data_IF_937491555195
#
_entry.id   IF_937491555195
#
_cell.length_a   1.000
_cell.length_b   1.000
_cell.length_c   1.000
_cell.angle_alpha   90.00
_cell.angle_beta   90.00
_cell.angle_gamma   90.00
#
_symmetry.space_group_name_H-M   'P 1'
#
loop_
_entity.id
_entity.type
_entity.pdbx_description
1 polymer ?
#
# COMPACT_ATOMS: atom_id res chain seq x y z
N UNK A 1 6.30 -2.24 17.21
CA UNK A 1 4.35 -1.14 17.26
C UNK A 1 5.28 0.12 16.30
N UNK A 2 6.41 0.54 16.22
CA UNK A 2 7.07 1.88 15.92
C UNK A 2 6.78 2.50 14.84
N UNK A 3 6.85 1.66 13.85
CA UNK A 3 6.81 2.18 12.41
C UNK A 3 5.68 2.01 11.85
N UNK A 4 4.33 1.86 11.98
CA UNK A 4 3.23 2.16 11.49
C UNK A 4 2.48 3.38 11.31
N UNK A 5 2.37 3.81 10.21
CA UNK A 5 1.55 5.26 9.72
C UNK A 5 -0.12 5.30 10.16
N UNK A 6 -0.11 5.58 11.15
CA UNK A 6 -1.34 5.85 11.45
C UNK A 6 -2.08 6.97 10.45
N UNK A 7 -3.31 7.04 9.77
CA UNK A 7 -3.77 8.20 9.01
C UNK A 7 -5.09 8.51 9.54
N UNK A 8 -5.03 9.79 10.04
CA UNK A 8 -6.27 10.76 10.63
C UNK A 8 -6.82 11.51 9.87
N UNK A 9 -8.31 11.80 9.39
CA UNK A 9 -8.95 12.37 8.45
C UNK A 9 -8.78 13.54 9.20
N UNK A 10 -9.13 14.78 8.15
CA UNK A 10 -9.15 16.07 8.66
C UNK A 10 -10.27 16.30 8.61
N UNK A 11 -11.29 16.68 9.87
CA UNK A 11 -12.93 17.17 9.61
C UNK A 11 -12.59 18.04 10.29
N UNK A 12 -13.53 19.23 9.85
CA UNK A 12 -13.75 20.25 11.01
C UNK A 12 -14.23 20.84 12.40
N UNK A 13 -14.58 19.34 12.65
CA UNK A 13 -15.63 19.18 13.53
C UNK A 13 -13.98 18.53 14.75
N UNK A 14 -13.12 17.97 14.28
CA UNK A 14 -11.91 17.53 15.31
C UNK A 14 -11.00 19.14 15.18
N UNK A 15 -11.34 19.91 16.11
CA UNK A 15 -10.09 20.69 16.46
C UNK A 15 -8.75 20.99 16.53
N UNK A 16 -8.43 19.65 17.47
CA UNK A 16 -7.69 19.34 17.47
C UNK A 16 -6.77 18.73 16.63
N UNK A 17 -7.46 18.23 15.45
CA UNK A 17 -6.59 17.61 14.52
C UNK A 17 -6.84 18.67 13.02
N UNK A 18 -7.48 19.29 13.12
CA UNK A 18 -7.79 20.54 12.37
C UNK A 18 -6.59 21.64 12.66
N UNK A 19 -6.21 21.37 13.86
CA UNK A 19 -4.83 23.09 14.56
C UNK A 19 -3.54 22.45 13.97
N UNK A 20 -3.72 21.11 14.39
CA UNK A 20 -2.30 20.29 13.47
C UNK A 20 -2.10 20.41 12.16
N UNK A 21 -2.95 20.02 11.64
CA UNK A 21 -2.97 20.12 10.24
C UNK A 21 -2.88 21.65 9.54
N UNK A 22 -3.29 22.63 10.71
CA UNK A 22 -3.18 24.40 10.45
C UNK A 22 -1.35 24.42 10.52
N UNK A 23 -0.77 23.82 11.71
CA UNK A 23 0.55 23.99 12.02
C UNK A 23 1.48 23.82 10.79
N UNK A 24 0.97 22.35 10.21
CA UNK A 24 2.13 21.05 9.22
C UNK A 24 2.20 21.85 8.08
N UNK A 25 0.55 22.16 7.62
CA UNK A 25 0.71 23.31 6.17
C UNK A 25 1.47 24.56 6.36
N UNK A 26 1.57 25.22 7.05
CA UNK A 26 2.00 26.62 7.60
C UNK A 26 3.77 25.98 6.95
N UNK A 27 4.28 25.19 7.98
CA UNK A 27 5.38 24.30 7.94
C UNK A 27 5.95 24.37 6.30
N UNK A 28 4.89 23.72 5.85
CA UNK A 28 5.53 23.51 4.42
C UNK A 28 5.28 24.14 3.51
N UNK A 29 4.50 25.56 3.74
CA UNK A 29 4.08 26.19 2.65
C UNK A 29 5.44 27.36 3.41
N UNK A 30 6.04 27.43 4.09
CA UNK A 30 7.29 28.24 4.22
C UNK A 30 8.55 27.71 3.41
N UNK A 31 8.70 26.20 3.63
CA UNK A 31 9.43 25.40 2.95
C UNK A 31 9.87 25.49 1.42
N UNK A 32 8.29 25.76 0.61
CA UNK A 32 7.89 25.91 -0.40
C UNK A 32 9.01 27.53 -0.83
N UNK A 33 7.83 28.27 -0.07
CA UNK A 33 8.35 29.27 -0.22
C UNK A 33 9.73 29.72 -0.27
N UNK A 34 10.81 29.38 0.58
CA UNK A 34 12.41 29.26 0.89
C UNK A 34 13.26 28.43 -0.44
N UNK A 35 12.11 27.86 -1.21
CA UNK A 35 12.83 27.43 -2.77
C UNK A 35 12.27 27.97 -4.19
N UNK A 36 11.42 28.83 -3.56
CA UNK A 36 10.40 29.53 -5.05
C UNK A 36 11.24 30.63 -5.70
N UNK A 37 11.49 30.98 -6.77
CA UNK A 37 11.68 32.08 -6.74
C UNK A 37 11.11 33.72 -6.64
N UNK A 38 9.67 33.49 -6.94
CA UNK A 38 8.78 34.58 -6.51
C UNK A 38 8.22 34.13 -4.44
N UNK A 39 8.22 35.15 -4.10
CA UNK A 39 7.29 34.93 -3.09
C UNK A 39 6.02 34.33 -2.75
N UNK A 40 5.83 33.63 -2.07
CA UNK A 40 4.07 32.85 -1.92
C UNK A 40 3.33 33.96 -1.33
N UNK A 41 2.67 33.77 -1.51
CA UNK A 41 1.05 35.06 -0.77
C UNK A 41 0.47 33.90 0.30
N UNK A 42 1.94 34.25 1.66
CA UNK A 42 1.78 33.44 3.05
C UNK A 42 0.50 34.60 3.70
N UNK A 43 0.21 35.58 3.41
CA UNK A 43 -0.96 36.26 3.93
C UNK A 43 -2.44 35.76 3.87
N UNK A 44 -2.60 34.75 2.31
CA UNK A 44 -3.52 34.37 2.24
C UNK A 44 -3.58 32.69 2.71
N UNK A 45 -2.84 32.31 3.58
CA UNK A 45 -2.40 30.80 3.64
C UNK A 45 -3.56 30.66 5.00
N UNK A 46 -4.22 30.82 5.89
CA UNK A 46 -4.95 30.69 6.68
C UNK A 46 -6.29 30.58 6.11
N UNK A 47 -6.50 31.50 5.56
CA UNK A 47 -7.99 31.60 4.65
C UNK A 47 -7.80 29.95 3.46
N UNK A 48 -7.32 29.72 3.00
CA UNK A 48 -6.66 28.69 2.12
C UNK A 48 -7.33 27.78 2.45
N UNK A 49 -6.27 27.50 3.60
CA UNK A 49 -6.11 26.09 5.21
C UNK A 49 -8.03 26.00 5.57
N UNK A 50 -8.20 26.86 5.58
CA UNK A 50 -10.00 26.84 6.51
C UNK A 50 -10.80 26.42 5.32
N UNK A 51 -10.50 26.95 3.96
CA UNK A 51 -11.34 25.94 3.03
C UNK A 51 -11.14 24.96 2.30
N UNK A 52 -9.88 24.44 2.68
CA UNK A 52 -9.09 23.06 2.62
C UNK A 52 -10.59 22.06 3.95
N UNK A 53 -10.02 22.94 5.08
CA UNK A 53 -10.74 21.87 6.01
C UNK A 53 -12.42 21.94 5.96
N UNK A 54 -12.89 23.16 5.16
CA UNK A 54 -14.31 23.35 5.32
C UNK A 54 -14.91 22.51 3.78
N UNK A 55 -14.31 21.96 2.80
CA UNK A 55 -14.34 21.09 1.82
C UNK A 55 -14.46 19.53 2.10
N UNK A 56 -13.84 19.37 3.30
CA UNK A 56 -13.80 17.98 3.59
C UNK A 56 -15.08 17.31 3.82
N UNK A 57 -15.47 16.39 3.46
CA UNK A 57 -16.96 15.83 3.43
C UNK A 57 -17.50 14.67 2.75
N UNK A 58 -16.87 14.90 1.91
CA UNK A 58 -17.36 13.68 0.29
C UNK A 58 -16.39 12.97 0.44
N UNK A 59 -16.83 11.49 -0.25
CA UNK A 59 -16.07 10.17 -0.06
C UNK A 59 -14.99 9.90 -0.75
N UNK A 60 -15.26 11.13 -1.91
CA UNK A 60 -13.83 11.36 -3.05
C UNK A 60 -12.66 12.23 -2.71
N UNK A 61 -12.75 12.81 -1.73
CA UNK A 61 -12.02 14.40 -0.89
C UNK A 61 -11.11 14.24 0.34
N UNK A 62 -9.90 13.67 -0.23
CA UNK A 62 -9.12 13.20 1.21
C UNK A 62 -7.97 14.50 2.05
N UNK A 63 -7.97 14.75 2.97
CA UNK A 63 -6.99 15.15 3.91
C UNK A 63 -6.81 14.69 4.91
N UNK A 64 -6.07 13.92 5.09
CA UNK A 64 -5.21 12.92 6.32
C UNK A 64 -4.08 13.65 6.95
N UNK A 65 -3.73 13.66 8.02
CA UNK A 65 -2.79 13.55 9.01
C UNK A 65 -1.96 12.40 9.00
N UNK A 66 -0.79 12.23 9.02
CA UNK A 66 0.31 10.63 9.05
C UNK A 66 1.23 11.14 10.62
N UNK A 67 0.86 9.80 11.43
CA UNK A 67 1.39 9.79 12.37
C UNK A 67 2.29 7.97 12.68
N UNK A 68 3.29 8.34 13.25
CA UNK A 68 4.20 7.30 13.29
C UNK A 68 4.46 7.20 14.68
N UNK A 69 4.18 6.26 15.78
CA UNK A 69 4.74 6.29 17.01
C UNK A 69 4.20 7.65 18.14
N UNK A 70 3.06 7.63 17.26
CA UNK A 70 2.40 9.00 18.13
C UNK A 70 3.01 10.60 17.63
N UNK A 71 4.27 10.52 16.48
CA UNK A 71 4.23 11.25 16.24
C UNK A 71 4.11 12.11 14.77
N UNK A 72 3.71 13.55 14.75
CA UNK A 72 3.14 13.33 13.74
C UNK A 72 4.35 14.16 12.26
N UNK A 73 3.60 12.83 11.22
CA UNK A 73 5.39 12.65 9.83
C UNK A 73 5.44 13.57 8.82
N UNK A 74 3.90 14.05 8.59
CA UNK A 74 3.57 14.78 7.41
C UNK A 74 1.97 14.58 7.35
N UNK A 75 1.50 15.02 6.17
CA UNK A 75 0.18 14.77 5.31
C UNK A 75 -0.26 14.69 3.81
N UNK A 76 -1.28 14.17 3.74
CA UNK A 76 -1.43 14.32 2.23
C UNK A 76 -2.95 15.15 1.66
N UNK A 77 -2.96 15.61 0.77
CA UNK A 77 -4.10 16.21 0.44
C UNK A 77 -4.49 15.58 -1.33
N UNK A 78 -6.05 15.08 -1.54
CA UNK A 78 -5.92 14.95 -2.68
C UNK A 78 -8.07 14.91 -2.86
N UNK A 79 -7.83 14.11 -4.24
CA UNK A 79 -9.44 14.56 -4.57
C UNK A 79 -9.51 13.28 -5.68
N UNK A 80 -10.75 13.11 -6.54
CA UNK A 80 -11.18 12.38 -7.62
C UNK A 80 -11.65 13.62 -8.47
N UNK A 81 -11.19 14.05 -9.05
CA UNK A 81 -11.94 15.32 -10.45
C UNK A 81 -13.57 14.92 -10.74
N UNK A 82 -14.21 16.28 -10.55
CA UNK A 82 -15.52 16.23 -11.18
C UNK A 82 -15.83 17.42 -12.12
N UNK A 83 -16.81 17.20 -12.57
CA UNK A 83 -16.55 17.82 -14.04
C UNK A 83 -17.60 19.61 -13.58
N UNK A 84 -18.07 19.66 -12.18
CA UNK A 84 -18.11 20.46 -11.56
C UNK A 84 -17.11 21.67 -10.59
N UNK A 85 -16.34 20.52 -10.57
CA UNK A 85 -15.27 20.99 -9.46
C UNK A 85 -14.58 22.51 -10.62
N UNK A 86 -13.73 23.52 -9.47
CA UNK A 86 -13.47 24.66 -10.17
C UNK A 86 -11.69 24.65 -10.49
N UNK A 87 -11.62 25.58 -11.24
CA UNK A 87 -10.03 25.21 -11.55
C UNK A 87 -9.47 24.32 -12.96
N UNK A 88 -8.51 24.22 -12.74
CA UNK A 88 -8.05 22.51 -13.79
C UNK A 88 -8.24 21.66 -13.13
N UNK A 89 -9.03 20.99 -13.48
CA UNK A 89 -9.44 19.93 -13.36
C UNK A 89 -9.07 18.17 -14.92
N UNK A 90 -9.22 16.97 -13.97
CA UNK A 90 -8.66 16.21 -15.12
C UNK A 90 -10.11 15.41 -14.63
N UNK A 91 -11.33 15.39 -15.13
CA UNK A 91 -12.51 14.44 -14.16
C UNK A 91 -12.20 12.87 -14.84
N UNK A 92 -12.65 12.53 -13.76
CA UNK A 92 -12.18 11.31 -13.02
C UNK A 92 -10.69 10.64 -12.93
N UNK A 93 -10.11 11.80 -12.59
CA UNK A 93 -8.25 11.80 -12.15
C UNK A 93 -8.53 12.16 -11.06
N UNK A 94 -7.88 11.34 -10.06
CA UNK A 94 -7.14 11.14 -8.87
C UNK A 94 -5.94 12.26 -9.08
N UNK A 95 -6.14 13.80 -8.27
CA UNK A 95 -5.28 14.58 -8.32
C UNK A 95 -5.01 14.63 -6.50
N UNK A 96 -3.66 14.36 -6.94
CA UNK A 96 -2.62 14.55 -5.82
C UNK A 96 -2.23 16.11 -5.52
N UNK A 97 -3.08 17.09 -4.60
CA UNK A 97 -3.22 18.45 -4.50
C UNK A 97 -1.79 18.98 -3.65
N UNK A 98 -1.28 18.21 -2.67
CA UNK A 98 -0.65 18.59 -1.37
C UNK A 98 -0.15 17.44 -0.86
N UNK A 99 1.35 17.23 -0.93
CA UNK A 99 1.60 16.34 -0.16
C UNK A 99 3.22 16.39 0.47
N UNK A 100 3.27 15.66 2.03
CA UNK A 100 4.37 16.57 3.07
C UNK A 100 4.81 15.23 3.56
N UNK A 101 5.87 15.18 3.63
CA UNK A 101 6.67 14.63 5.17
C UNK A 101 7.62 15.20 5.35
N UNK A 102 7.64 15.90 6.96
CA UNK A 102 8.60 16.30 7.62
C UNK A 102 9.98 15.90 7.12
N UNK A 103 11.03 16.75 7.30
CA UNK A 103 12.15 16.81 6.99
C UNK A 103 12.96 15.70 7.38
N UNK A 104 12.62 15.32 8.98
CA UNK A 104 13.36 14.27 10.02
C UNK A 104 13.04 12.85 9.27
N UNK A 105 11.73 12.69 8.92
CA UNK A 105 11.03 11.85 8.29
C UNK A 105 11.76 11.29 6.86
N UNK A 106 12.20 12.06 6.06
CA UNK A 106 12.25 12.13 4.83
C UNK A 106 13.43 10.61 4.67
N UNK A 107 13.65 10.32 3.28
CA UNK A 107 14.33 9.02 2.89
C UNK A 107 14.38 7.55 3.58
N UNK A 108 13.10 7.16 4.49
CA UNK A 108 12.62 6.58 5.69
C UNK A 108 11.58 5.33 4.71
N UNK A 109 11.32 5.80 3.22
CA UNK A 109 10.42 4.89 2.90
C UNK A 109 8.91 5.25 2.95
N UNK A 110 8.73 6.64 3.98
CA UNK A 110 7.20 6.95 5.06
C UNK A 110 6.65 7.57 3.49
N UNK A 111 7.20 8.20 2.76
CA UNK A 111 7.00 8.69 1.83
C UNK A 111 5.96 8.01 0.51
N UNK A 112 7.09 7.47 0.21
CA UNK A 112 6.57 5.49 -0.59
C UNK A 112 4.72 5.06 0.00
N UNK A 113 4.92 4.75 1.36
CA UNK A 113 3.87 4.08 1.81
C UNK A 113 2.81 5.22 1.52
N UNK A 114 2.87 6.69 2.07
CA UNK A 114 1.95 7.88 2.32
C UNK A 114 1.47 7.68 0.62
N UNK A 115 2.20 7.79 -0.10
CA UNK A 115 1.79 7.69 -1.27
C UNK A 115 0.59 6.20 -2.35
N UNK A 116 1.22 5.13 -1.72
CA UNK A 116 0.68 3.57 -2.05
C UNK A 116 -0.79 3.83 -1.07
N UNK A 117 -0.93 4.48 0.20
CA UNK A 117 -2.25 4.83 0.54
C UNK A 117 -3.17 5.80 -0.23
N UNK A 118 -2.85 6.83 -0.69
CA UNK A 118 -3.17 7.51 -1.34
C UNK A 118 -4.14 6.97 -2.41
N UNK A 119 -2.96 6.17 -3.35
CA UNK A 119 -3.25 6.00 -4.70
C UNK A 119 -4.39 4.20 -4.28
N UNK A 120 -4.83 4.14 -3.01
CA UNK A 120 -5.51 3.46 -2.25
C UNK A 120 -7.00 4.11 -2.38
N UNK A 121 -6.96 5.13 -2.08
CA UNK A 121 -7.93 6.01 -1.87
C UNK A 121 -8.94 6.24 -2.92
N UNK A 122 -7.92 6.52 -4.01
CA UNK A 122 -8.34 7.09 -5.68
C UNK A 122 -8.76 6.09 -6.00
N UNK A 123 -8.34 4.82 -5.96
CA UNK A 123 -8.69 3.32 -6.40
C UNK A 123 -10.18 3.35 -5.92
N UNK A 124 -10.34 3.14 -4.85
CA UNK A 124 -11.06 3.27 -4.25
C UNK A 124 -13.07 4.04 -4.31
N UNK A 125 -12.74 5.15 -4.58
CA UNK A 125 -13.29 6.06 -5.00
C UNK A 125 -13.42 6.03 -6.95
N UNK A 126 -12.52 5.30 -7.88
CA UNK A 126 -12.82 4.78 -8.84
C UNK A 126 -12.32 5.40 -9.82
N UNK A 127 -10.89 6.16 -9.14
CA UNK A 127 -9.75 6.89 -10.48
C UNK A 127 -8.95 5.81 -11.32
N UNK A 128 -9.10 5.93 -12.30
CA UNK A 128 -8.25 4.76 -13.49
C UNK A 128 -6.54 5.75 -13.57
N UNK A 129 -6.74 6.80 -13.24
CA UNK A 129 -5.27 7.48 -13.99
C UNK A 129 -5.49 8.52 -12.35
N UNK A 130 -4.34 8.62 -12.31
CA UNK A 130 -3.76 10.23 -11.55
C UNK A 130 -3.18 11.08 -12.02
N UNK A 131 -2.74 12.86 -11.36
CA UNK A 131 -1.76 13.39 -11.63
C UNK A 131 -1.54 14.05 -10.67
N UNK A 132 -0.41 15.07 -11.25
CA UNK A 132 -0.22 16.41 -9.91
C UNK A 132 0.41 17.59 -10.77
N UNK A 133 0.57 18.55 -9.96
CA UNK A 133 2.04 19.00 -10.21
C UNK A 133 3.17 19.43 -9.30
N UNK A 134 4.47 18.65 -10.62
CA UNK A 134 5.68 18.60 -9.35
C UNK A 134 6.19 19.69 -9.18
N UNK A 135 6.50 19.98 -8.00
CA UNK A 135 7.67 20.82 -7.93
C UNK A 135 8.87 20.74 -8.34
N UNK A 136 9.94 21.02 -8.98
CA UNK A 136 11.14 20.69 -10.02
C UNK A 136 12.12 20.74 -9.16
N UNK A 137 12.12 20.73 -7.85
CA UNK A 137 13.31 21.11 -6.33
C UNK A 137 13.23 19.96 -5.95
N UNK A 138 12.12 19.58 -5.38
CA UNK A 138 11.98 18.49 -4.08
C UNK A 138 10.92 17.68 -3.98
N UNK A 139 9.65 17.97 -5.06
CA UNK A 139 8.66 16.62 -5.72
C UNK A 139 9.35 15.80 -6.85
N UNK A 140 9.71 16.18 -8.01
CA UNK A 140 9.80 15.61 -9.23
C UNK A 140 10.96 14.16 -8.90
N UNK A 141 11.83 14.50 -8.67
CA UNK A 141 12.32 12.65 -8.06
C UNK A 141 12.02 11.95 -7.52
N UNK A 142 11.08 11.96 -6.71
CA UNK A 142 10.21 11.46 -5.68
C UNK A 142 9.29 10.78 -6.85
N UNK A 143 8.10 11.63 -7.12
CA UNK A 143 7.48 11.66 -8.27
C UNK A 143 7.74 10.51 -9.51
N UNK A 144 8.68 10.83 -10.26
CA UNK A 144 9.27 9.64 -11.28
C UNK A 144 9.79 8.69 -10.16
N UNK A 145 10.21 8.51 -9.04
CA UNK A 145 10.20 7.51 -8.52
C UNK A 145 9.23 6.27 -8.20
N UNK A 146 7.76 7.07 -8.04
CA UNK A 146 6.89 6.38 -8.09
C UNK A 146 5.64 6.16 -9.31
N UNK A 147 6.54 6.57 -10.23
CA UNK A 147 6.24 6.10 -11.75
C UNK A 147 5.32 7.10 -12.64
N UNK A 148 5.28 8.32 -11.96
CA UNK A 148 4.79 8.94 -12.77
C UNK A 148 5.84 9.74 -13.88
N UNK A 149 4.88 9.93 -14.63
CA UNK A 149 5.50 10.57 -15.96
C UNK A 149 4.89 12.03 -16.64
N UNK A 150 6.01 13.08 -16.66
CA UNK A 150 5.67 14.23 -17.24
C UNK A 150 5.14 13.93 -18.80
N UNK A 151 3.81 14.74 -18.82
CA UNK A 151 3.17 14.91 -19.88
C UNK A 151 3.42 15.31 -21.21
N UNK A 152 4.31 16.56 -20.77
CA UNK A 152 4.89 17.99 -21.58
C UNK A 152 3.63 18.99 -21.39
N UNK A 153 3.08 18.97 -20.32
CA UNK A 153 1.84 20.12 -20.83
C UNK A 153 2.19 20.86 -19.16
N UNK A 154 1.40 21.80 -18.91
CA UNK A 154 1.85 22.66 -17.97
C UNK A 154 0.60 23.04 -17.30
N UNK A 155 0.51 22.87 -16.47
CA UNK A 155 -0.83 23.79 -15.50
C UNK A 155 -1.26 25.12 -15.84
N UNK A 156 -2.02 25.58 -16.29
CA UNK A 156 -2.22 27.00 -16.55
C UNK A 156 -2.83 27.93 -15.35
N UNK A 157 -2.90 27.01 -14.04
CA UNK A 157 -2.50 27.88 -12.49
C UNK A 157 -1.45 27.86 -11.98
N UNK A 158 -0.26 27.05 -12.27
CA UNK A 158 0.59 27.57 -11.36
C UNK A 158 2.15 27.09 -12.45
N UNK A 159 1.71 27.03 -13.47
CA UNK A 159 3.00 26.57 -14.74
C UNK A 159 3.74 25.80 -14.33
N UNK A 160 3.61 24.75 -13.24
CA UNK A 160 4.81 23.91 -13.24
C UNK A 160 3.79 22.50 -14.17
N UNK A 161 4.55 21.73 -14.50
CA UNK A 161 4.55 20.43 -15.14
C UNK A 161 3.75 19.74 -14.41
N UNK A 162 2.62 19.23 -15.55
CA UNK A 162 1.61 17.93 -15.26
C UNK A 162 2.55 16.75 -15.63
N UNK A 163 2.76 15.91 -14.25
CA UNK A 163 2.83 14.68 -13.90
C UNK A 163 1.61 13.66 -14.12
N UNK A 164 1.73 12.25 -14.82
CA UNK A 164 0.57 11.37 -14.64
C UNK A 164 0.60 9.91 -14.64
N UNK A 165 -0.17 9.27 -13.75
CA UNK A 165 -0.12 7.66 -13.72
C UNK A 165 -1.01 7.06 -14.02
N UNK A 166 -0.85 6.05 -13.95
CA UNK A 166 -2.40 5.03 -14.17
C UNK A 166 -2.32 4.50 -12.66
N UNK A 167 -3.63 4.66 -12.30
CA UNK A 167 -3.73 4.31 -10.91
C UNK A 167 -3.30 2.66 -10.92
N UNK A 168 -3.00 1.90 -10.44
CA UNK A 168 -2.87 0.63 -10.28
C UNK A 168 -3.89 -0.09 -9.72
N UNK A 169 -4.92 -1.07 -10.43
CA UNK A 169 -5.64 -1.91 -10.13
C UNK A 169 -5.13 -3.30 -9.97
N UNK A 170 -4.83 -4.18 -9.10
CA UNK A 170 -4.65 -5.36 -8.99
C UNK A 170 -5.15 -6.74 -10.07
N UNK A 171 -4.69 -7.12 -10.59
CA UNK A 171 -5.29 -7.89 -11.74
C UNK A 171 -4.60 -9.53 -11.12
N UNK A 172 -5.62 -10.23 -10.26
CA UNK A 172 -5.73 -11.31 -9.75
C UNK A 172 -5.51 -12.39 -10.94
N UNK A 173 -6.42 -12.48 -11.71
CA UNK A 173 -6.89 -13.03 -12.52
C UNK A 173 -6.15 -12.97 -13.77
N UNK A 174 -5.71 -12.08 -14.25
CA UNK A 174 -3.94 -12.45 -14.84
C UNK A 174 -2.91 -12.48 -14.30
N UNK A 175 -2.71 -13.01 -12.83
CA UNK A 175 -1.26 -13.12 -11.92
C UNK A 175 -0.85 -14.47 -12.72
N UNK A 176 0.23 -14.75 -13.11
CA UNK A 176 1.16 -16.04 -13.40
C UNK A 176 2.18 -15.77 -12.07
N UNK A 177 2.10 -17.25 -12.07
CA UNK A 177 3.11 -17.90 -10.48
C UNK A 177 4.88 -18.27 -11.52
N UNK A 178 5.56 -17.30 -11.08
CA UNK A 178 7.15 -17.32 -11.90
C UNK A 178 7.65 -17.85 -9.93
N UNK A 179 8.92 -18.31 -9.97
CA UNK A 179 9.87 -18.66 -9.62
C UNK A 179 10.40 -17.07 -9.17
N UNK A 180 10.86 -17.28 -7.45
CA UNK A 180 11.85 -16.13 -7.11
C UNK A 180 12.98 -15.86 -7.62
N UNK A 181 13.05 -14.74 -7.97
CA UNK A 181 14.30 -14.07 -8.51
C UNK A 181 14.93 -13.43 -7.49
N UNK A 182 16.54 -13.24 -7.45
CA UNK A 182 17.21 -12.47 -6.71
C UNK A 182 16.03 -10.76 -6.39
N UNK A 183 15.82 -10.00 -7.56
CA UNK A 183 15.02 -8.88 -7.95
C UNK A 183 13.73 -8.86 -6.81
N UNK A 184 13.10 -10.40 -7.20
CA UNK A 184 11.28 -10.33 -6.50
C UNK A 184 11.91 -10.75 -4.98
N UNK A 185 13.00 -11.45 -4.71
CA UNK A 185 13.18 -12.05 -3.05
C UNK A 185 13.84 -10.46 -2.18
N UNK A 186 14.58 -9.96 -3.41
CA UNK A 186 14.79 -8.15 -2.46
C UNK A 186 13.57 -7.50 -2.05
N UNK A 187 12.59 -7.59 -3.28
CA UNK A 187 11.45 -6.81 -2.80
C UNK A 187 10.83 -7.01 -1.76
N UNK A 188 10.51 -8.44 -2.08
CA UNK A 188 9.17 -9.33 -0.76
C UNK A 188 10.19 -9.28 0.40
N UNK A 189 11.21 -9.25 0.68
CA UNK A 189 12.34 -9.30 2.14
C UNK A 189 11.82 -8.04 3.01
N UNK A 190 11.82 -7.14 2.26
CA UNK A 190 11.27 -5.49 2.73
C UNK A 190 9.89 -5.49 2.92
N UNK A 191 8.77 -6.32 2.86
CA UNK A 191 7.48 -6.27 3.31
C UNK A 191 6.82 -6.90 4.64
N UNK A 192 6.38 -5.26 5.08
CA UNK A 192 6.07 -5.01 6.63
C UNK A 192 4.47 -5.18 6.44
N UNK A 193 3.45 -5.82 7.75
CA UNK A 193 2.29 -5.86 7.83
C UNK A 193 2.43 -5.01 9.08
N UNK A 194 0.75 -4.28 8.87
CA UNK A 194 0.52 -3.67 10.08
C UNK A 194 -0.05 -4.25 10.76
N UNK A 195 0.05 -4.23 11.90
CA UNK A 195 -0.95 -4.98 13.36
C UNK A 195 -2.45 -5.08 13.37
N UNK A 196 -2.77 -6.35 13.24
CA UNK A 196 -2.26 -6.78 14.19
C UNK A 196 -1.47 -8.13 13.28
N UNK A 197 -1.25 -7.89 12.54
CA UNK A 197 -0.69 -9.16 11.61
C UNK A 197 0.91 -8.59 11.22
N UNK A 198 1.87 -7.45 12.01
CA UNK A 198 3.01 -7.52 11.89
C UNK A 198 3.84 -8.57 12.33
N UNK A 199 3.65 -10.01 13.06
CA UNK A 199 4.24 -11.18 13.22
C UNK A 199 4.49 -12.00 11.80
N UNK A 200 3.88 -11.53 10.82
CA UNK A 200 4.22 -12.06 9.74
C UNK A 200 4.90 -11.06 8.41
N UNK A 201 5.20 -10.01 8.91
CA UNK A 201 6.48 -9.46 8.18
C UNK A 201 7.64 -10.21 8.31
N UNK A 202 7.86 -9.69 6.78
CA UNK A 202 9.29 -10.83 6.56
C UNK A 202 10.81 -9.80 6.94
N UNK A 203 10.34 -7.96 6.41
CA UNK A 203 11.56 -7.66 7.15
C UNK A 203 11.67 -7.59 8.62
N UNK A 204 13.07 -8.00 9.10
CA UNK A 204 13.31 -8.30 10.48
C UNK A 204 12.90 -9.34 10.67
N UNK A 205 11.61 -10.28 10.14
CA UNK A 205 11.69 -11.27 11.27
C UNK A 205 12.01 -13.03 10.13
N UNK A 206 11.94 -12.69 8.58
CA UNK A 206 12.03 -13.54 7.91
C UNK A 206 12.99 -13.28 6.46
N UNK A 207 12.99 -12.42 6.57
CA UNK A 207 14.57 -11.47 5.46
C UNK A 207 15.40 -12.03 4.84
N UNK A 208 16.40 -13.12 6.45
CA UNK A 208 17.21 -13.61 6.39
C UNK A 208 16.98 -15.24 5.54
N UNK A 209 15.82 -15.72 5.96
CA UNK A 209 15.33 -16.93 5.14
C UNK A 209 15.15 -17.02 4.07
N UNK A 210 14.52 -15.33 3.92
CA UNK A 210 14.27 -15.15 2.22
C UNK A 210 15.26 -14.98 1.48
N UNK A 211 16.29 -14.27 1.94
CA UNK A 211 17.45 -14.16 1.18
C UNK A 211 18.27 -15.21 0.76
N UNK A 212 18.59 -16.03 1.89
CA UNK A 212 19.09 -17.51 1.60
C UNK A 212 18.09 -18.75 0.70
N UNK A 213 18.76 -18.86 -0.70
CA UNK A 213 17.94 -20.17 -1.09
C UNK A 213 18.39 -21.59 -0.48
N UNK A 214 19.55 -20.96 0.29
CA UNK A 214 20.17 -22.65 0.59
C UNK A 214 19.14 -23.63 1.32
N UNK A 215 18.20 -22.51 2.46
CA UNK A 215 17.77 -22.83 3.24
C UNK A 215 16.34 -22.80 3.38
N UNK A 216 15.68 -22.64 2.18
CA UNK A 216 14.39 -22.70 1.96
C UNK A 216 13.90 -23.99 2.19
N UNK A 217 14.33 -25.42 2.05
CA UNK A 217 13.74 -26.17 2.24
C UNK A 217 12.65 -26.40 1.11
N UNK A 218 11.75 -25.93 0.61
CA UNK A 218 10.25 -24.90 0.01
C UNK A 218 10.62 -24.75 -0.92
N UNK A 219 9.85 -25.12 -1.99
CA UNK A 219 9.59 -24.27 -3.20
C UNK A 219 9.21 -23.01 -3.07
N UNK A 220 9.35 -21.65 -3.47
CA UNK A 220 9.43 -20.81 -3.46
C UNK A 220 9.21 -19.68 -5.16
N UNK A 221 7.80 -19.12 -4.93
CA UNK A 221 7.44 -18.44 -5.84
C UNK A 221 6.76 -17.41 -5.67
N UNK A 222 6.85 -16.39 -6.57
CA UNK A 222 5.86 -15.42 -6.59
C UNK A 222 4.67 -15.12 -7.37
N UNK A 223 3.15 -14.49 -7.27
CA UNK A 223 2.33 -14.60 -8.02
C UNK A 223 3.16 -12.85 -8.25
N UNK A 224 2.96 -13.04 -10.21
CA UNK A 224 3.42 -11.64 -10.56
C UNK A 224 2.51 -10.98 -11.48
N UNK A 225 1.74 -10.09 -11.83
CA UNK A 225 1.06 -9.51 -12.97
C UNK A 225 1.56 -7.67 -13.45
N UNK A 226 1.82 -7.85 -14.58
CA UNK A 226 2.44 -6.55 -15.45
C UNK A 226 3.74 -5.89 -14.79
N UNK A 227 4.20 -7.03 -14.18
CA UNK A 227 5.62 -6.98 -13.00
C UNK A 227 5.53 -6.62 -12.25
N UNK A 228 4.09 -6.41 -11.36
CA UNK A 228 3.83 -6.41 -9.89
C UNK A 228 3.58 -7.47 -9.52
N UNK A 229 4.46 -7.82 -7.81
CA UNK A 229 4.34 -8.67 -7.50
C UNK A 229 3.19 -8.54 -6.52
N UNK A 230 2.14 -9.86 -6.80
CA UNK A 230 1.03 -9.66 -6.07
C UNK A 230 0.94 -10.41 -4.65
N UNK A 231 1.76 -11.24 -4.68
CA UNK A 231 2.13 -12.32 -3.62
C UNK A 231 3.20 -13.34 -3.65
N UNK A 232 3.67 -13.62 -2.27
CA UNK A 232 4.62 -14.61 -2.47
C UNK A 232 3.83 -15.72 -2.40
N UNK A 233 4.03 -17.19 -2.53
CA UNK A 233 4.04 -18.58 -2.42
C UNK A 233 5.16 -19.38 -2.35
N UNK A 234 4.60 -20.28 -0.71
CA UNK A 234 5.31 -21.26 -1.20
C UNK A 234 4.87 -23.21 -1.24
N UNK A 235 5.37 -24.07 -1.39
CA UNK A 235 5.19 -25.39 -1.49
C UNK A 235 5.86 -26.37 -1.49
N UNK A 236 4.92 -27.45 -0.65
CA UNK A 236 6.01 -28.50 -0.83
C UNK A 236 5.08 -29.87 -0.63
N UNK A 237 5.41 -30.93 -1.18
CA UNK A 237 4.61 -31.86 -0.88
C UNK A 237 5.15 -32.93 0.16
N UNK A 238 4.11 -33.67 1.02
CA UNK A 238 3.88 -34.33 1.97
C UNK A 238 3.32 -35.63 1.72
N UNK A 239 4.01 -36.93 0.84
CA UNK A 239 2.90 -37.66 0.00
C UNK A 239 2.68 -37.24 -1.03
N UNK A 240 0.93 -37.46 -1.24
CA UNK A 240 0.76 -37.01 -2.01
C UNK A 240 -0.08 -35.61 -1.80
N UNK A 241 0.04 -34.98 -0.85
CA UNK A 241 -0.48 -33.92 -0.10
C UNK A 241 0.45 -32.77 -0.73
N UNK A 242 -0.27 -31.60 -1.30
CA UNK A 242 0.82 -30.62 -1.17
C UNK A 242 0.17 -28.80 -0.51
N UNK A 243 1.11 -29.23 0.38
CA UNK A 243 1.26 -28.30 1.31
C UNK A 243 1.70 -26.71 0.56
N UNK A 244 0.54 -25.63 1.27
CA UNK A 244 0.89 -24.31 0.36
C UNK A 244 0.88 -23.26 1.75
N UNK A 245 1.60 -22.11 1.60
CA UNK A 245 1.62 -20.80 2.34
C UNK A 245 1.87 -19.64 1.22
N UNK A 246 1.48 -18.26 1.59
CA UNK A 246 0.94 -17.82 0.66
C UNK A 246 1.13 -16.24 1.84
N UNK A 247 1.50 -15.30 1.56
CA UNK A 247 1.38 -14.07 1.54
C UNK A 247 1.45 -12.57 0.93
N UNK A 248 0.22 -12.70 0.87
CA UNK A 248 -0.14 -10.63 -0.47
C UNK A 248 0.58 -10.18 0.00
N UNK A 249 0.71 -9.09 -0.89
CA UNK A 249 1.75 -7.76 -0.87
C UNK A 249 0.74 -6.89 0.09
N UNK A 250 1.62 -6.26 1.50
CA UNK A 250 1.13 -5.42 1.90
C UNK A 250 0.26 -4.53 1.64
N UNK A 251 0.62 -3.55 0.44
CA UNK A 251 -0.13 -3.11 0.14
C UNK A 251 -1.41 -3.39 -0.60
N UNK A 252 -1.55 -4.46 -1.01
CA UNK A 252 -2.88 -5.31 -1.32
C UNK A 252 -3.53 -5.22 -0.13
N UNK A 253 -3.22 -5.73 0.68
CA UNK A 253 -4.19 -6.37 1.86
C UNK A 253 -5.41 -5.52 2.68
N UNK A 254 -6.71 -6.08 3.23
CA UNK A 254 -7.62 -4.91 3.55
C UNK A 254 -8.15 -4.59 2.40
N UNK A 255 -8.48 -5.31 1.40
CA UNK A 255 -8.97 -4.74 0.24
C UNK A 255 -10.18 -5.33 -0.29
N UNK A 256 -10.40 -6.59 0.79
CA UNK A 256 -11.36 -7.60 -0.08
C UNK A 256 -11.08 -8.74 -0.86
N UNK A 257 -9.49 -8.46 -1.63
CA UNK A 257 -8.93 -9.24 -2.73
C UNK A 257 -8.53 -10.45 -2.18
N UNK A 258 -8.38 -10.89 -1.32
CA UNK A 258 -7.69 -11.92 -0.11
C UNK A 258 -8.67 -13.65 -1.14
N UNK A 259 -9.65 -13.87 -1.68
CA UNK A 259 -9.99 -14.88 -1.95
C UNK A 259 -9.83 -14.74 -3.45
N UNK A 260 -9.66 -13.66 -4.29
CA UNK A 260 -9.40 -14.01 -5.26
C UNK A 260 -7.84 -14.01 -5.23
N UNK A 261 -6.91 -13.94 -5.23
CA UNK A 261 -5.90 -14.00 -4.60
C UNK A 261 -5.32 -15.43 -4.14
N UNK A 262 -6.22 -15.97 -3.45
CA UNK A 262 -5.76 -17.82 -3.22
C UNK A 262 -6.64 -18.27 -4.30
N UNK A 263 -7.20 -18.13 -4.52
CA UNK A 263 -8.06 -18.72 -6.04
C UNK A 263 -7.18 -18.83 -7.16
N UNK A 264 -6.37 -17.57 -7.63
CA UNK A 264 -5.28 -17.80 -8.22
C UNK A 264 -4.58 -18.48 -8.00
N UNK A 265 -4.11 -18.32 -7.25
CA UNK A 265 -2.71 -19.30 -6.17
C UNK A 265 -2.96 -20.54 -6.34
N UNK A 266 -4.21 -20.82 -6.53
CA UNK A 266 -4.14 -22.42 -6.28
C UNK A 266 -4.41 -22.64 -7.74
N UNK A 267 -4.88 -21.98 -8.40
CA UNK A 267 -5.18 -22.43 -9.80
C UNK A 267 -3.70 -22.24 -10.97
N UNK A 268 -2.73 -21.14 -10.37
CA UNK A 268 -1.76 -21.47 -10.96
C UNK A 268 -0.73 -22.34 -10.48
N UNK A 269 -0.60 -22.77 -9.26
CA UNK A 269 0.04 -23.93 -8.16
C UNK A 269 -0.59 -25.01 -9.10
N UNK A 270 -1.49 -25.51 -9.09
CA UNK A 270 -2.08 -26.71 -9.90
C UNK A 270 -1.76 -26.41 -11.67
N UNK A 271 -1.37 -25.20 -12.07
CA UNK A 271 -1.04 -25.47 -13.64
C UNK A 271 0.12 -25.94 -13.52
N UNK A 272 1.26 -25.12 -12.75
CA UNK A 272 2.72 -25.42 -12.79
C UNK A 272 3.41 -26.74 -12.27
N UNK A 273 2.84 -26.99 -11.03
CA UNK A 273 2.95 -28.41 -10.35
C UNK A 273 2.21 -29.43 -11.35
N UNK A 274 1.23 -29.51 -12.00
CA UNK A 274 0.23 -30.36 -12.33
C UNK A 274 -0.53 -31.17 -11.44
N UNK A 275 -0.70 -30.90 -10.64
CA UNK A 275 -1.08 -30.98 -8.85
C UNK A 275 -2.57 -31.12 -9.22
N UNK A 276 -3.45 -32.37 -9.22
CA UNK A 276 -4.94 -32.56 -9.23
C UNK A 276 -5.51 -33.03 -7.85
N UNK A 277 -4.73 -33.28 -6.59
CA UNK A 277 -4.83 -33.77 -5.72
C UNK A 277 -5.76 -32.71 -4.56
N UNK A 278 -5.02 -32.81 -3.45
CA UNK A 278 -5.83 -32.16 -1.98
C UNK A 278 -4.71 -30.83 -1.75
N UNK A 279 -4.67 -29.85 -1.38
CA UNK A 279 -3.76 -29.18 -1.17
C UNK A 279 -4.31 -28.63 0.48
N UNK A 280 -3.35 -28.44 1.29
CA UNK A 280 -3.37 -28.22 2.57
C UNK A 280 -2.49 -27.06 3.17
N UNK A 281 -3.16 -26.10 3.82
CA UNK A 281 -2.67 -24.69 4.35
C UNK A 281 -2.40 -24.81 5.73
N UNK A 282 -1.78 -23.96 6.72
CA UNK A 282 -2.15 -24.00 8.13
C UNK A 282 -1.95 -22.45 8.16
N UNK A 283 -2.85 -22.40 8.99
CA UNK A 283 -3.38 -20.43 9.39
C UNK A 283 -3.64 -20.73 10.97
N UNK A 284 -2.89 -19.58 11.51
CA UNK A 284 -2.98 -19.16 12.74
C UNK A 284 -4.16 -18.61 13.09
N UNK A 285 -5.37 -19.38 14.28
CA UNK A 285 -6.32 -19.10 14.54
C UNK A 285 -6.46 -17.82 14.99
N UNK A 286 -6.01 -17.10 15.03
CA UNK A 286 -6.01 -15.62 15.68
C UNK A 286 -6.15 -14.77 14.16
N UNK A 287 -5.42 -15.13 13.20
CA UNK A 287 -5.81 -14.76 11.90
C UNK A 287 -7.15 -14.60 10.73
N UNK A 288 -8.09 -13.82 11.35
CA UNK A 288 -9.51 -14.32 10.97
C UNK A 288 -9.71 -13.73 9.73
N UNK A 289 -8.86 -12.58 9.07
CA UNK A 289 -8.82 -12.28 7.72
C UNK A 289 -8.48 -13.26 6.93
N UNK A 290 -7.19 -13.65 7.40
CA UNK A 290 -7.00 -14.77 6.49
C UNK A 290 -7.61 -16.77 6.30
N UNK A 291 -8.63 -16.79 7.48
CA UNK A 291 -9.08 -17.76 7.57
C UNK A 291 -10.91 -17.45 6.89
N UNK A 292 -11.18 -16.05 6.85
CA UNK A 292 -12.40 -15.44 5.94
C UNK A 292 -11.76 -15.61 4.46
N UNK A 293 -11.10 -15.19 3.87
CA UNK A 293 -10.52 -15.58 2.48
C UNK A 293 -10.16 -16.70 2.24
N UNK A 294 -9.89 -17.75 2.87
CA UNK A 294 -9.70 -19.49 2.62
C UNK A 294 -10.81 -19.64 2.83
N UNK A 295 -11.46 -19.43 3.19
CA UNK A 295 -12.84 -20.45 3.37
C UNK A 295 -13.91 -19.74 2.18
N UNK A 296 -13.47 -18.71 1.91
CA UNK A 296 -14.45 -18.15 0.54
C UNK A 296 -14.00 -18.41 -0.82
N UNK A 297 -12.36 -19.02 -0.84
CA UNK A 297 -11.45 -19.65 -1.87
C UNK A 297 -12.23 -21.28 -1.77
N UNK A 298 -12.96 -21.51 -0.85
CA UNK A 298 -13.24 -22.98 -0.62
C UNK A 298 -12.57 -23.64 0.04
N UNK A 299 -11.59 -23.45 0.70
CA UNK A 299 -10.98 -24.10 1.99
C UNK A 299 -11.47 -24.27 3.18
N UNK A 300 -11.73 -25.77 3.23
CA UNK A 300 -12.61 -26.48 4.92
C UNK A 300 -11.37 -26.59 5.44
N UNK A 301 -12.03 -26.18 6.50
CA UNK A 301 -11.54 -26.70 8.69
C UNK A 301 -11.33 -28.10 8.59
N UNK A 302 -9.99 -28.62 9.02
CA UNK A 302 -9.89 -29.97 8.93
C UNK A 302 -9.39 -30.41 10.63
N UNK A 303 -8.69 -29.90 11.24
CA UNK A 303 -8.44 -29.68 12.72
C UNK A 303 -7.80 -28.52 12.84
N UNK A 304 -7.24 -28.22 14.62
CA UNK A 304 -6.76 -27.18 14.92
C UNK A 304 -5.53 -28.35 15.70
N UNK A 305 -4.05 -27.41 15.28
CA UNK A 305 -2.66 -28.07 15.85
C UNK A 305 -2.00 -27.08 16.60
N UNK A 306 -0.91 -27.14 17.36
CA UNK A 306 0.09 -26.15 18.04
C UNK A 306 1.13 -25.96 16.93
N UNK A 307 1.24 -24.96 16.57
CA UNK A 307 2.83 -24.79 15.52
C UNK A 307 3.26 -23.71 15.91
N UNK A 308 4.09 -23.58 15.85
CA UNK A 308 4.76 -21.87 15.81
C UNK A 308 4.46 -20.77 14.78
N UNK A 309 4.57 -19.75 15.55
CA UNK A 309 3.91 -18.59 14.72
C UNK A 309 5.45 -18.06 13.48
N UNK A 310 5.74 -18.15 12.43
CA UNK A 310 6.75 -17.71 11.49
C UNK A 310 8.46 -17.77 12.24
N UNK A 311 9.06 -18.74 12.66
CA UNK A 311 9.84 -18.76 13.46
C UNK A 311 10.33 -17.50 15.00
N UNK A 312 8.87 -17.61 15.33
CA UNK A 312 9.08 -16.43 16.37
C UNK A 312 9.02 -17.36 17.66
N UNK A 313 9.70 -18.64 18.01
CA UNK A 313 9.48 -19.74 18.98
C UNK A 313 8.30 -19.48 19.53
N UNK A 314 7.13 -19.14 19.31
CA UNK A 314 5.97 -19.11 20.04
C UNK A 314 5.19 -19.57 19.59
N UNK A 315 4.51 -20.78 20.48
CA UNK A 315 3.64 -21.62 20.11
C UNK A 315 2.11 -21.35 20.05
N UNK A 316 1.07 -21.04 18.94
CA UNK A 316 -0.44 -21.05 19.14
C UNK A 316 -1.30 -22.10 18.78
N UNK A 317 -2.51 -21.87 18.39
CA UNK A 317 -3.57 -22.86 17.98
C UNK A 317 -3.54 -22.27 16.18
N UNK A 318 -3.22 -23.16 15.42
CA UNK A 318 -3.15 -23.57 14.05
C UNK A 318 -4.77 -24.01 13.75
N UNK A 319 -5.08 -23.82 12.74
CA UNK A 319 -5.95 -24.31 11.96
C UNK A 319 -5.35 -24.93 10.47
N UNK A 320 -5.86 -26.29 10.42
CA UNK A 320 -5.19 -26.61 9.19
C UNK A 320 -6.39 -26.78 8.52
N UNK A 321 -6.68 -26.72 6.98
CA UNK A 321 -7.68 -26.20 6.19
C UNK A 321 -7.45 -26.71 4.96
N UNK A 322 -8.20 -27.58 4.35
CA UNK A 322 -8.29 -28.23 2.67
C UNK A 322 -9.03 -27.79 1.78
N UNK A 323 -8.56 -28.03 0.65
CA UNK A 323 -9.19 -27.68 -0.65
C UNK A 323 -9.43 -28.82 -1.55
#
# INVERSE_FOLDING_TARGET
MENQIKYVRVFAQNQEVCTAFRALMTSYMEELDAHSDEPLPMDLLPKWIDSIIAMQGPSDRHTELCYVGGNLIGFLYGKVDHEDHKGFIKPRYGYIMEFYVCPQYRRKGYGKRMFLHMEHLFRKDGAKRMYLTADPVSGKPFWEAMGFANTGEQSPENKLDIYEKDVFYPDFENGELLPLSQETVAEISQWEYEAPYDAYSFKGHHDEYLLDESIWGVEQFCLVCDGIILGQVACQYEGDDLWVGWSMAPALTGQGNGAIFVERCVQEIRRVKGHSGRILLRVSARNKRAIKAYQKAGFRYVETIQDEIAFSGLLEDFWVMEL
#
